data_IF_255508188788
#
_entry.id   IF_255508188788
#
_cell.length_a   1.000
_cell.length_b   1.000
_cell.length_c   1.000
_cell.angle_alpha   90.00
_cell.angle_beta   90.00
_cell.angle_gamma   90.00
#
_symmetry.space_group_name_H-M   'P 1'
#
loop_
_entity.id
_entity.type
_entity.pdbx_description
1 polymer ?
#
# COMPACT_ATOMS: atom_id res chain seq x y z
N UNK A 1 72.34 -8.90 -43.34
CA UNK A 1 71.34 -9.18 -44.35
C UNK A 1 70.99 -10.97 -43.91
N UNK A 2 69.75 -10.61 -43.31
CA UNK A 2 69.52 -12.40 -42.75
C UNK A 2 68.33 -12.86 -43.89
N UNK A 3 68.54 -13.99 -44.06
CA UNK A 3 67.86 -15.25 -44.80
C UNK A 3 66.74 -15.24 -44.03
N UNK A 4 66.11 -15.34 -44.99
CA UNK A 4 64.37 -15.77 -44.66
C UNK A 4 64.17 -17.13 -45.54
N UNK A 5 63.59 -18.21 -44.30
CA UNK A 5 63.21 -19.31 -44.77
C UNK A 5 61.49 -19.61 -44.00
N UNK A 6 60.50 -19.76 -44.93
CA UNK A 6 59.52 -20.25 -45.05
C UNK A 6 59.32 -21.73 -44.91
N UNK A 7 58.68 -22.11 -43.42
CA UNK A 7 57.95 -23.61 -43.27
C UNK A 7 56.47 -23.25 -42.65
N UNK A 8 55.89 -23.36 -43.42
CA UNK A 8 54.50 -23.78 -43.28
C UNK A 8 54.08 -25.45 -43.27
N UNK A 9 53.91 -25.99 -42.44
CA UNK A 9 53.16 -27.27 -42.59
C UNK A 9 51.23 -26.88 -42.10
N UNK A 10 51.25 -27.47 -43.17
CA UNK A 10 49.36 -27.21 -43.03
C UNK A 10 48.83 -28.52 -42.44
N UNK A 11 48.63 -28.96 -41.23
CA UNK A 11 48.20 -30.13 -40.17
C UNK A 11 46.17 -29.49 -40.34
N UNK A 12 45.42 -30.26 -41.06
CA UNK A 12 44.15 -29.88 -41.09
C UNK A 12 43.31 -31.02 -40.10
N UNK A 13 43.43 -30.50 -38.50
CA UNK A 13 42.77 -30.84 -38.05
C UNK A 13 41.07 -31.48 -38.27
N UNK A 14 41.05 -32.15 -38.36
CA UNK A 14 39.26 -33.02 -38.51
C UNK A 14 38.88 -33.09 -37.25
N UNK A 15 38.85 -32.92 -36.13
CA UNK A 15 38.03 -33.58 -35.12
C UNK A 15 37.63 -32.65 -34.03
N UNK A 16 37.73 -31.71 -34.60
CA UNK A 16 36.44 -30.08 -34.26
C UNK A 16 34.84 -30.11 -34.56
N UNK A 17 34.69 -30.56 -35.38
CA UNK A 17 33.12 -30.37 -36.37
C UNK A 17 32.46 -31.45 -35.50
N UNK A 18 32.85 -32.45 -34.70
CA UNK A 18 31.88 -33.42 -34.43
C UNK A 18 30.69 -32.65 -32.88
N UNK A 19 31.67 -31.82 -32.45
CA UNK A 19 31.23 -31.04 -30.67
C UNK A 19 30.54 -30.38 -31.40
N UNK A 20 30.49 -29.42 -32.58
CA UNK A 20 29.83 -27.96 -33.03
C UNK A 20 27.86 -28.70 -33.66
N UNK A 21 28.11 -29.86 -34.11
CA UNK A 21 26.74 -30.49 -34.84
C UNK A 21 26.07 -30.82 -33.64
N UNK A 22 26.92 -31.28 -32.46
CA UNK A 22 25.97 -32.17 -31.40
C UNK A 22 25.39 -30.90 -30.68
N UNK A 23 26.04 -29.75 -30.11
CA UNK A 23 25.16 -28.11 -30.08
C UNK A 23 24.22 -28.19 -29.81
N UNK A 24 24.18 -27.98 -31.59
CA UNK A 24 23.19 -27.60 -32.34
C UNK A 24 21.93 -28.15 -32.24
N UNK A 25 22.41 -29.84 -32.26
CA UNK A 25 21.04 -31.05 -31.73
C UNK A 25 20.33 -30.23 -31.08
N UNK A 26 21.00 -30.30 -29.81
CA UNK A 26 20.22 -30.29 -28.30
C UNK A 26 19.48 -28.57 -28.41
N UNK A 27 20.31 -27.81 -28.78
CA UNK A 27 19.54 -26.41 -29.00
C UNK A 27 18.20 -26.48 -29.86
N UNK A 28 18.45 -27.30 -30.81
CA UNK A 28 16.87 -26.96 -31.34
C UNK A 28 15.82 -27.92 -31.07
N UNK A 29 15.96 -29.16 -30.25
CA UNK A 29 15.14 -30.14 -29.33
C UNK A 29 14.73 -29.36 -28.03
N UNK A 30 15.80 -28.09 -27.76
CA UNK A 30 15.15 -27.88 -26.05
C UNK A 30 14.71 -26.18 -27.21
N UNK A 31 14.29 -26.03 -27.96
CA UNK A 31 13.41 -25.09 -28.72
C UNK A 31 12.10 -25.39 -29.06
N UNK A 32 12.28 -26.77 -29.29
CA UNK A 32 10.72 -27.75 -30.08
C UNK A 32 10.22 -28.07 -28.48
N UNK A 33 10.78 -28.04 -26.96
CA UNK A 33 10.14 -28.67 -25.86
C UNK A 33 9.64 -27.43 -25.12
N UNK A 34 10.10 -26.28 -25.25
CA UNK A 34 9.67 -25.22 -25.03
C UNK A 34 8.56 -24.29 -26.11
N UNK A 35 8.37 -24.95 -27.22
CA UNK A 35 7.23 -24.73 -27.95
C UNK A 35 6.09 -25.07 -27.77
N UNK A 36 6.25 -26.46 -27.39
CA UNK A 36 5.25 -27.81 -26.85
C UNK A 36 4.41 -27.07 -25.89
N UNK A 37 5.41 -26.97 -25.07
CA UNK A 37 5.38 -26.38 -23.17
C UNK A 37 4.20 -25.01 -23.78
N UNK A 38 4.44 -23.81 -23.79
CA UNK A 38 3.53 -22.87 -24.63
C UNK A 38 2.61 -23.28 -25.35
N UNK A 39 2.66 -24.14 -26.16
CA UNK A 39 1.11 -24.63 -27.00
C UNK A 39 0.22 -25.13 -25.91
N UNK A 40 0.81 -26.11 -25.11
CA UNK A 40 -0.12 -27.05 -24.44
C UNK A 40 -0.76 -26.01 -23.43
N UNK A 41 -0.02 -24.64 -23.01
CA UNK A 41 -0.72 -23.60 -22.38
C UNK A 41 -1.60 -22.94 -22.87
N UNK A 42 -1.58 -22.53 -23.92
CA UNK A 42 -2.11 -21.94 -25.01
C UNK A 42 -3.54 -22.97 -25.30
N UNK A 43 -3.50 -23.99 -25.25
CA UNK A 43 -4.81 -25.25 -25.54
C UNK A 43 -5.57 -24.88 -24.16
N UNK A 44 -4.70 -25.12 -22.85
CA UNK A 44 -5.64 -24.84 -21.80
C UNK A 44 -6.49 -23.96 -21.52
N UNK A 45 -5.47 -22.95 -21.94
CA UNK A 45 -6.34 -21.38 -21.28
C UNK A 45 -7.17 -20.79 -22.48
N UNK A 46 -7.04 -21.56 -23.81
CA UNK A 46 -8.33 -21.26 -24.66
C UNK A 46 -9.37 -22.36 -24.42
N UNK A 47 -9.48 -23.39 -23.59
CA UNK A 47 -10.66 -23.88 -23.40
C UNK A 47 -11.21 -22.98 -21.96
N UNK A 48 -11.04 -23.05 -21.01
CA UNK A 48 -11.59 -22.17 -20.00
C UNK A 48 -12.53 -21.03 -20.81
N UNK A 49 -12.10 -20.19 -21.91
CA UNK A 49 -12.94 -18.84 -22.27
C UNK A 49 -14.74 -19.30 -22.72
N UNK A 50 -14.87 -20.96 -22.82
CA UNK A 50 -16.57 -21.74 -23.48
C UNK A 50 -17.18 -21.55 -22.40
N UNK A 51 -17.01 -21.64 -21.10
CA UNK A 51 -17.77 -21.59 -20.29
C UNK A 51 -18.58 -20.88 -19.60
N UNK A 52 -17.97 -19.66 -19.79
CA UNK A 52 -18.73 -18.11 -19.37
C UNK A 52 -19.54 -17.60 -20.70
N UNK A 53 -19.67 -18.49 -21.79
CA UNK A 53 -20.59 -17.50 -22.44
C UNK A 53 -22.48 -17.89 -22.48
N UNK A 54 -22.32 -19.13 -21.68
CA UNK A 54 -24.24 -19.72 -21.50
C UNK A 54 -25.20 -19.30 -20.83
N UNK A 55 -24.43 -17.75 -19.64
CA UNK A 55 -25.41 -17.27 -18.90
C UNK A 55 -25.64 -15.62 -18.96
N UNK A 56 -25.31 -15.26 -20.48
CA UNK A 56 -25.64 -13.25 -20.43
C UNK A 56 -26.05 -13.68 -21.60
N UNK A 57 -27.56 -13.96 -21.94
CA UNK A 57 -28.31 -14.17 -22.85
C UNK A 57 -29.86 -13.89 -22.34
N UNK A 58 -29.92 -12.42 -21.30
CA UNK A 58 -31.28 -12.38 -20.91
C UNK A 58 -30.34 -11.04 -20.66
N UNK A 59 -31.12 -9.65 -21.48
CA UNK A 59 -31.20 -8.35 -21.14
C UNK A 59 -29.52 -7.83 -21.82
N UNK A 60 -29.50 -7.65 -23.61
CA UNK A 60 -29.43 -6.33 -23.90
C UNK A 60 -30.50 -6.33 -25.52
N UNK A 61 -31.56 -5.27 -25.37
CA UNK A 61 -32.43 -4.86 -25.74
C UNK A 61 -32.01 -3.90 -26.64
N UNK A 62 -31.41 -3.41 -27.75
CA UNK A 62 -31.21 -2.16 -28.54
C UNK A 62 -31.74 -0.93 -27.96
N UNK A 63 -31.31 0.27 -27.57
CA UNK A 63 -31.71 1.22 -27.24
C UNK A 63 -32.29 2.12 -28.97
N UNK A 64 -33.20 2.20 -29.06
CA UNK A 64 -33.65 3.29 -30.24
C UNK A 64 -33.50 4.58 -29.66
N UNK A 65 -33.10 5.28 -30.35
CA UNK A 65 -32.72 7.10 -30.43
C UNK A 65 -34.50 7.14 -30.30
N UNK A 66 -34.89 7.79 -29.16
CA UNK A 66 -36.03 8.40 -29.01
C UNK A 66 -35.80 10.10 -28.35
N UNK A 67 -36.28 10.83 -29.03
CA UNK A 67 -36.13 12.14 -29.10
C UNK A 67 -36.76 12.38 -26.94
N UNK A 68 -35.95 13.18 -26.49
CA UNK A 68 -35.82 13.77 -25.14
C UNK A 68 -37.71 14.08 -24.87
N UNK A 69 -38.36 13.49 -23.88
CA UNK A 69 -39.04 13.53 -23.05
C UNK A 69 -38.70 13.82 -21.46
N UNK A 70 -39.15 15.17 -21.50
CA UNK A 70 -38.79 15.68 -20.09
C UNK A 70 -39.47 15.14 -18.93
N UNK A 71 -38.94 14.07 -18.46
CA UNK A 71 -39.69 13.80 -17.34
C UNK A 71 -39.37 14.13 -16.20
N UNK A 72 -40.37 15.27 -15.61
CA UNK A 72 -40.19 15.64 -14.35
C UNK A 72 -40.24 14.62 -13.18
N UNK A 73 -38.69 14.68 -12.67
CA UNK A 73 -39.10 13.87 -10.99
C UNK A 73 -39.31 14.59 -10.44
N UNK A 74 -40.78 14.79 -9.59
CA UNK A 74 -41.18 15.73 -8.24
C UNK A 74 -39.77 15.63 -7.72
N UNK A 75 -39.04 16.82 -7.10
CA UNK A 75 -38.38 16.83 -6.57
C UNK A 75 -38.87 16.42 -4.77
N UNK A 76 -37.80 14.64 -4.45
CA UNK A 76 -38.12 14.61 -2.98
C UNK A 76 -37.73 15.52 -1.98
N UNK A 77 -38.99 16.61 -1.46
CA UNK A 77 -38.06 17.52 -0.46
C UNK A 77 -38.20 16.55 0.59
N UNK A 78 -36.82 16.06 1.13
CA UNK A 78 -36.87 15.56 2.30
C UNK A 78 -37.26 16.95 3.61
N UNK A 79 -38.57 17.40 3.76
CA UNK A 79 -38.85 17.83 5.10
C UNK A 79 -38.35 17.40 6.19
N UNK A 80 -37.39 17.72 6.75
CA UNK A 80 -36.64 17.76 8.13
C UNK A 80 -37.69 18.77 8.63
N UNK A 81 -38.59 17.55 9.27
CA UNK A 81 -39.13 18.61 10.48
C UNK A 81 -38.66 19.06 11.45
N UNK A 82 -38.52 20.57 11.70
CA UNK A 82 -38.43 20.57 13.36
C UNK A 82 -38.89 20.44 14.09
N UNK A 83 -38.40 19.56 15.30
CA UNK A 83 -38.83 19.18 16.69
C UNK A 83 -39.23 20.57 16.92
N UNK A 84 -40.02 20.89 17.02
CA UNK A 84 -40.00 22.73 17.18
C UNK A 84 -41.08 22.22 18.85
N UNK A 85 -40.17 22.09 19.58
CA UNK A 85 -41.26 21.84 21.07
C UNK A 85 -42.26 23.18 21.01
N UNK A 86 -43.52 23.04 21.77
CA UNK A 86 -44.28 24.13 22.43
C UNK A 86 -43.57 25.17 23.10
N UNK A 87 -43.90 26.27 22.46
CA UNK A 87 -43.43 27.34 22.98
C UNK A 87 -43.12 27.63 24.78
N UNK A 88 -42.61 27.79 25.35
CA UNK A 88 -43.27 28.39 26.87
C UNK A 88 -43.90 29.25 27.24
N UNK A 89 -45.33 28.33 27.75
CA UNK A 89 -46.43 28.95 28.00
C UNK A 89 -47.77 28.82 27.39
N UNK A 90 -47.65 28.21 26.18
CA UNK A 90 -48.68 27.72 25.15
C UNK A 90 -49.63 26.55 26.09
N UNK A 91 -50.87 27.07 26.44
CA UNK A 91 -52.13 25.53 27.31
C UNK A 91 -52.38 25.04 25.95
N UNK A 92 -51.61 23.54 26.24
CA UNK A 92 -52.07 22.50 24.84
C UNK A 92 -53.46 21.88 25.88
N UNK A 93 -54.11 21.86 25.10
CA UNK A 93 -55.51 21.39 25.16
C UNK A 93 -55.15 19.73 25.61
N UNK A 94 -55.66 19.06 26.74
CA UNK A 94 -55.34 17.39 27.21
C UNK A 94 -55.59 16.47 26.21
N UNK A 95 -55.22 15.97 25.65
CA UNK A 95 -55.52 14.80 24.89
C UNK A 95 -56.61 13.92 24.93
N UNK A 96 -57.42 13.82 23.66
CA UNK A 96 -58.52 13.53 24.32
C UNK A 96 -58.68 11.78 24.10
N UNK A 97 -57.66 11.24 24.62
CA UNK A 97 -57.63 10.28 24.92
C UNK A 97 -56.95 10.07 25.75
N UNK A 98 -57.54 9.47 27.31
CA UNK A 98 -56.77 9.04 28.18
C UNK A 98 -55.97 7.43 28.11
N UNK A 99 -54.98 7.58 27.47
CA UNK A 99 -53.78 6.84 27.34
C UNK A 99 -53.21 6.45 28.75
N UNK A 100 -53.69 6.52 29.85
CA UNK A 100 -53.18 6.15 31.10
C UNK A 100 -53.88 4.50 30.91
N UNK A 101 -52.84 3.55 31.12
CA UNK A 101 -53.14 2.38 31.33
C UNK A 101 -53.99 1.69 32.81
N UNK A 102 -55.16 1.68 32.50
CA UNK A 102 -55.95 1.33 33.74
C UNK A 102 -55.35 -0.06 34.67
N UNK A 103 -54.20 0.54 35.22
CA UNK A 103 -53.52 0.04 36.23
C UNK A 103 -54.49 0.41 37.49
N UNK A 104 -55.48 -0.63 37.95
CA UNK A 104 -55.66 0.06 39.66
C UNK A 104 -55.12 -0.32 40.32
N UNK A 105 -54.62 1.24 40.40
CA UNK A 105 -53.82 1.17 41.95
C UNK A 105 -54.09 0.65 43.27
N UNK A 106 -54.06 -0.48 43.47
CA UNK A 106 -54.47 -1.01 44.37
C UNK A 106 -53.80 -0.01 45.84
N UNK A 107 -54.60 0.51 46.38
CA UNK A 107 -54.79 1.50 47.30
C UNK A 107 -53.74 1.06 48.46
N UNK A 108 -52.72 0.37 48.12
CA UNK A 108 -51.36 0.01 49.54
C UNK A 108 -50.85 1.59 49.27
N UNK A 109 -51.57 2.41 50.54
CA UNK A 109 -51.06 3.55 50.77
C UNK A 109 -49.58 3.38 51.30
N UNK A 110 -48.42 3.50 50.67
CA UNK A 110 -47.16 3.37 51.12
C UNK A 110 -47.05 4.42 52.40
N UNK A 111 -47.50 3.98 53.66
CA UNK A 111 -47.26 4.75 54.91
C UNK A 111 -45.86 5.24 55.08
N UNK A 112 -44.78 4.63 54.81
CA UNK A 112 -43.26 4.65 54.75
C UNK A 112 -42.98 5.49 53.53
N UNK A 113 -41.97 6.71 53.47
CA UNK A 113 -41.01 7.41 52.51
C UNK A 113 -40.68 6.22 52.06
N UNK A 114 -39.94 5.72 50.91
CA UNK A 114 -39.48 4.89 50.07
C UNK A 114 -38.20 4.88 49.94
N UNK A 115 -37.52 4.41 50.88
CA UNK A 115 -36.02 4.38 50.96
C UNK A 115 -35.19 4.28 50.13
N UNK A 116 -34.46 4.47 49.22
CA UNK A 116 -33.87 4.46 48.18
C UNK A 116 -32.45 3.54 48.45
N UNK A 117 -32.23 2.49 48.48
CA UNK A 117 -31.31 1.42 48.33
C UNK A 117 -30.28 2.06 47.55
N UNK A 118 -28.92 2.82 47.79
CA UNK A 118 -28.11 3.16 47.11
C UNK A 118 -27.90 2.07 45.61
N UNK A 119 -28.29 2.24 44.76
CA UNK A 119 -27.66 1.26 43.57
C UNK A 119 -26.41 0.38 43.34
N UNK A 120 -26.17 -0.73 43.30
CA UNK A 120 -24.91 -1.22 43.29
C UNK A 120 -24.48 -0.45 41.53
N UNK A 121 -22.79 0.04 42.25
CA UNK A 121 -22.18 0.86 41.46
C UNK A 121 -21.88 0.18 39.90
N UNK A 122 -22.22 0.99 39.10
CA UNK A 122 -21.54 0.76 37.85
C UNK A 122 -21.14 -0.65 37.52
N UNK A 123 -20.81 -1.49 36.81
CA UNK A 123 -19.93 -1.71 36.47
C UNK A 123 -18.50 -1.20 36.13
N UNK A 124 -17.58 -1.28 36.06
CA UNK A 124 -16.72 -0.47 35.54
C UNK A 124 -16.80 -0.59 34.07
N UNK A 125 -15.90 0.24 33.39
CA UNK A 125 -16.10 0.29 31.74
C UNK A 125 -15.25 -0.69 31.62
N UNK A 126 -15.55 -1.41 30.30
CA UNK A 126 -14.83 -2.95 29.73
C UNK A 126 -13.35 -2.32 29.10
N UNK A 127 -12.53 -3.14 29.50
CA UNK A 127 -10.66 -2.67 29.18
C UNK A 127 -11.01 -2.77 27.69
N UNK A 128 -10.69 -1.52 26.85
CA UNK A 128 -10.06 -1.73 25.78
C UNK A 128 -9.28 -2.85 25.28
N UNK A 129 -9.32 -3.43 24.34
CA UNK A 129 -8.80 -4.22 23.66
C UNK A 129 -7.02 -3.37 23.34
N UNK A 130 -6.07 -3.89 23.88
CA UNK A 130 -4.64 -3.48 22.85
C UNK A 130 -4.64 -3.77 21.56
N UNK A 131 -4.47 -2.30 20.66
CA UNK A 131 -3.62 -2.99 19.15
C UNK A 131 -2.54 -4.06 19.24
N UNK A 132 -2.99 -4.73 17.79
CA UNK A 132 -1.91 -5.58 17.92
C UNK A 132 -1.25 -4.84 16.91
N UNK A 133 0.53 -5.28 16.98
CA UNK A 133 1.31 -4.57 16.57
C UNK A 133 1.32 -5.02 14.54
N UNK A 134 0.79 -6.48 14.42
CA UNK A 134 0.76 -6.46 12.50
C UNK A 134 -0.88 -6.56 12.70
N UNK A 135 -0.88 -6.15 11.24
CA UNK A 135 -2.24 -6.10 10.40
C UNK A 135 -2.29 -6.49 9.52
N UNK A 136 -2.97 -7.79 8.93
CA UNK A 136 -3.48 -8.57 7.92
C UNK A 136 -4.17 -7.83 7.25
N UNK A 137 -4.96 -7.08 7.36
CA UNK A 137 -6.53 -6.01 6.99
C UNK A 137 -6.08 -4.65 6.51
N UNK A 138 -5.69 -4.40 5.30
CA UNK A 138 -5.34 -3.10 4.99
C UNK A 138 -6.22 -2.36 4.37
N UNK A 139 -7.03 -1.10 4.21
CA UNK A 139 -7.73 -0.59 3.63
C UNK A 139 -7.02 0.84 3.24
N UNK A 140 -6.73 1.66 1.69
CA UNK A 140 -5.84 2.21 1.80
C UNK A 140 -6.98 3.39 1.51
N UNK A 141 -7.22 4.36 2.45
CA UNK A 141 -8.02 5.62 1.69
C UNK A 141 -7.23 6.73 1.21
N UNK A 142 -6.68 7.17 1.08
CA UNK A 142 -5.41 8.01 0.76
C UNK A 142 -3.96 7.66 0.62
N UNK A 143 -2.92 7.83 -0.22
CA UNK A 143 -1.49 8.10 -0.29
C UNK A 143 -0.79 7.77 1.30
N UNK A 144 -1.53 8.65 1.84
CA UNK A 144 -0.92 8.91 3.12
C UNK A 144 -2.04 8.33 4.64
N UNK A 145 -3.11 7.67 4.29
CA UNK A 145 -3.51 7.23 5.20
C UNK A 145 -4.85 6.08 4.36
N UNK A 146 -4.21 5.24 6.00
CA UNK A 146 -4.69 3.71 5.74
C UNK A 146 -5.88 3.54 7.22
N UNK A 147 -6.49 2.74 6.61
CA UNK A 147 -7.50 1.95 7.96
C UNK A 147 -7.20 0.83 8.05
N UNK A 148 -6.72 0.23 9.49
CA UNK A 148 -6.31 -0.60 9.93
C UNK A 148 -7.86 -1.47 10.58
N UNK A 149 -8.14 -3.04 9.97
CA UNK A 149 -8.96 -3.56 10.65
C UNK A 149 -8.16 -4.23 11.90
N UNK A 150 -8.28 -3.25 13.08
CA UNK A 150 -8.20 -4.69 14.35
C UNK A 150 -8.90 -5.66 15.10
N UNK A 151 -10.01 -5.72 14.63
CA UNK A 151 -11.37 -6.24 15.22
C UNK A 151 -12.52 -6.30 13.93
N UNK A 152 -13.18 -6.88 13.85
CA UNK A 152 -14.33 -7.26 12.73
C UNK A 152 -15.45 -5.87 13.06
N UNK A 153 -15.47 -4.94 14.45
CA UNK A 153 -16.29 -4.16 14.29
C UNK A 153 -14.99 -2.88 14.62
N UNK A 154 -13.95 -3.15 14.48
CA UNK A 154 -13.10 -1.81 15.00
C UNK A 154 -11.99 -1.31 13.69
N UNK A 155 -12.04 -0.51 13.43
CA UNK A 155 -11.17 0.48 12.41
C UNK A 155 -10.36 1.23 12.97
N UNK A 156 -9.37 1.02 12.70
CA UNK A 156 -8.47 2.84 13.21
C UNK A 156 -7.99 3.26 12.27
N UNK A 157 -8.38 4.33 11.75
CA UNK A 157 -7.80 5.69 10.82
C UNK A 157 -6.38 5.95 11.12
N UNK A 158 -5.40 5.66 10.37
CA UNK A 158 -4.63 5.62 10.36
C UNK A 158 -3.33 6.76 9.61
N UNK A 159 -2.47 8.09 9.68
CA UNK A 159 -1.87 8.93 8.81
C UNK A 159 -0.52 8.49 8.85
N UNK A 160 0.36 8.36 7.67
CA UNK A 160 1.56 7.92 8.06
C UNK A 160 2.35 9.22 8.50
N UNK A 161 3.10 8.88 9.03
CA UNK A 161 3.75 9.82 9.42
C UNK A 161 5.19 10.69 8.96
N UNK A 162 5.19 12.17 9.19
CA UNK A 162 6.31 12.70 8.42
C UNK A 162 5.59 12.36 7.01
N UNK A 163 4.60 12.86 6.36
CA UNK A 163 3.75 13.18 5.14
C UNK A 163 2.76 14.17 4.89
N UNK A 164 3.14 14.62 3.93
CA UNK A 164 2.18 15.55 3.65
C UNK A 164 1.30 14.79 2.32
N UNK A 165 -0.08 14.96 2.79
CA UNK A 165 -0.81 14.62 1.46
C UNK A 165 -0.80 15.45 0.20
N UNK A 166 -0.28 14.34 -0.93
CA UNK A 166 -0.57 15.55 -2.33
C UNK A 166 -2.14 16.24 -2.02
N UNK A 167 -1.70 17.51 -2.76
CA UNK A 167 -3.02 18.32 -3.21
C UNK A 167 -4.39 17.54 -4.14
N UNK A 168 -5.05 17.63 -3.48
CA UNK A 168 -6.38 16.30 -4.70
C UNK A 168 -6.54 17.08 -6.28
N UNK A 169 -6.45 18.56 -5.68
CA UNK A 169 -6.40 19.02 -7.37
C UNK A 169 -5.23 18.76 -8.34
N UNK A 170 -4.17 18.21 -7.58
CA UNK A 170 -2.50 18.21 -8.27
C UNK A 170 -2.63 16.63 -9.79
N UNK A 171 -2.28 17.17 -10.75
CA UNK A 171 -1.73 16.38 -12.11
C UNK A 171 -0.76 15.62 -11.63
N UNK A 172 -0.53 14.99 -12.28
CA UNK A 172 0.64 13.86 -12.37
C UNK A 172 0.53 13.47 -14.21
N UNK A 173 1.68 13.30 -14.49
CA UNK A 173 2.57 12.60 -15.80
C UNK A 173 2.58 11.45 -15.27
N UNK A 174 1.15 10.42 -16.04
CA UNK A 174 2.10 9.05 -16.12
C UNK A 174 1.35 8.43 -17.22
N UNK A 175 2.39 7.25 -17.81
CA UNK A 175 2.27 6.89 -18.97
C UNK A 175 1.54 7.44 -20.22
N UNK A 176 2.15 8.80 -19.85
CA UNK A 176 2.01 10.22 -21.39
C UNK A 176 0.37 10.59 -21.12
N UNK A 177 -0.02 10.32 -20.06
CA UNK A 177 -1.31 11.10 -19.89
C UNK A 177 -1.73 11.53 -18.75
N UNK A 178 -2.18 12.61 -18.30
CA UNK A 178 -2.32 13.65 -17.40
C UNK A 178 -3.68 13.03 -16.32
N UNK A 179 -2.84 12.91 -15.27
CA UNK A 179 -3.83 11.57 -13.83
C UNK A 179 -4.02 12.40 -12.56
N UNK A 180 -4.77 12.49 -11.70
CA UNK A 180 -5.05 12.77 -10.49
C UNK A 180 -3.85 12.14 -9.27
N UNK A 181 -2.87 12.85 -9.05
CA UNK A 181 -1.93 12.26 -7.95
C UNK A 181 -2.07 11.08 -7.23
N UNK A 182 -3.10 12.17 -6.26
CA UNK A 182 -3.73 11.30 -5.29
C UNK A 182 -4.41 9.59 -5.52
N UNK A 183 -5.16 9.92 -6.93
CA UNK A 183 -5.77 8.25 -7.16
C UNK A 183 -4.53 7.32 -7.81
N UNK A 184 -3.59 8.13 -8.08
CA UNK A 184 -2.31 7.08 -8.46
C UNK A 184 -1.55 6.64 -7.41
N UNK A 185 -1.02 7.70 -6.71
CA UNK A 185 -0.46 7.19 -4.62
C UNK A 185 -1.43 5.78 -4.37
N UNK A 186 -2.49 6.23 -4.49
CA UNK A 186 -3.69 5.49 -3.55
C UNK A 186 -3.18 3.84 -4.32
N UNK A 187 -3.47 3.78 -5.48
CA UNK A 187 -3.82 2.89 -6.14
C UNK A 187 -2.10 2.08 -6.59
N UNK A 188 -0.87 2.84 -6.44
CA UNK A 188 0.29 2.15 -6.17
C UNK A 188 0.43 1.86 -4.73
N UNK A 189 0.11 2.28 -3.83
CA UNK A 189 -0.04 2.16 -2.27
C UNK A 189 -0.59 0.84 -2.29
N UNK A 190 -1.69 0.84 -2.52
CA UNK A 190 -2.86 -0.29 -2.42
C UNK A 190 -2.12 -1.52 -3.15
N UNK A 191 -1.36 -1.56 -4.15
CA UNK A 191 -1.10 -2.72 -5.26
C UNK A 191 0.17 -3.17 -3.97
N UNK A 192 0.93 -2.28 -3.81
CA UNK A 192 2.48 -2.42 -2.90
C UNK A 192 2.04 -3.28 -1.66
N UNK A 193 1.30 -3.10 -1.30
CA UNK A 193 0.80 -3.76 -0.07
C UNK A 193 0.07 -4.73 0.28
N UNK A 194 -0.36 -5.54 -0.92
CA UNK A 194 -1.67 -6.25 -1.86
C UNK A 194 -1.00 -6.94 -1.03
N UNK A 195 -1.90 -8.55 -0.15
CA UNK A 195 -1.84 -9.33 0.05
C UNK A 195 -0.39 -9.91 1.46
N UNK A 196 0.16 -8.26 1.76
CA UNK A 196 0.86 -8.47 2.86
C UNK A 196 0.03 -7.68 4.15
N UNK A 197 1.29 -8.03 5.35
CA UNK A 197 1.41 -7.88 6.56
C UNK A 197 1.75 -6.27 6.79
N UNK A 198 1.51 -5.29 7.30
CA UNK A 198 1.60 -4.08 7.82
C UNK A 198 1.89 -4.27 9.05
N UNK A 199 3.06 -3.51 9.98
CA UNK A 199 2.81 -3.46 11.45
C UNK A 199 3.35 -1.79 11.27
N UNK A 200 2.67 -1.13 12.47
CA UNK A 200 3.08 0.23 12.92
C UNK A 200 3.28 0.47 14.16
N UNK A 201 4.35 1.62 14.44
CA UNK A 201 4.81 2.09 15.32
C UNK A 201 4.01 3.28 15.62
N UNK A 202 3.20 3.52 16.61
CA UNK A 202 2.35 4.33 17.01
C UNK A 202 3.22 5.78 17.56
N UNK A 203 3.54 6.92 16.88
CA UNK A 203 4.10 7.93 17.40
C UNK A 203 3.14 8.87 18.14
N UNK A 204 3.37 8.44 19.51
CA UNK A 204 2.53 9.28 20.94
C UNK A 204 2.49 10.53 20.03
N UNK A 205 1.54 11.23 20.37
CA UNK A 205 1.24 12.80 19.79
C UNK A 205 1.90 13.50 21.17
N UNK A 206 3.50 13.86 20.46
CA UNK A 206 4.25 14.21 21.10
C UNK A 206 3.48 15.58 21.60
N UNK A 207 3.31 15.60 23.06
CA UNK A 207 3.00 16.74 23.77
C UNK A 207 4.00 17.76 23.70
N UNK A 208 4.14 18.73 22.55
CA UNK A 208 4.97 19.60 22.71
C UNK A 208 4.82 19.99 23.86
N UNK A 209 6.32 20.72 24.83
CA UNK A 209 5.95 21.03 25.71
C UNK A 209 5.48 22.45 26.03
N UNK A 210 5.36 23.25 25.06
CA UNK A 210 5.36 24.55 25.11
C UNK A 210 4.09 25.17 24.04
N UNK A 211 3.30 24.32 23.28
CA UNK A 211 2.19 24.77 22.22
C UNK A 211 1.06 24.48 23.22
N UNK A 212 0.50 25.52 24.03
CA UNK A 212 -0.78 25.79 24.41
C UNK A 212 -1.63 25.18 22.70
N UNK A 213 -2.20 23.90 22.75
CA UNK A 213 -3.19 23.42 21.91
C UNK A 213 -4.82 24.02 21.97
N UNK A 214 -4.64 24.88 21.71
CA UNK A 214 -6.14 25.37 22.19
C UNK A 214 -7.08 24.84 20.82
N UNK A 215 -6.99 23.12 20.37
CA UNK A 215 -7.92 22.49 20.09
C UNK A 215 -8.65 21.83 20.90
N UNK A 216 -9.52 22.59 21.73
CA UNK A 216 -10.35 21.81 21.91
C UNK A 216 -10.93 20.69 21.42
N UNK A 217 -11.17 19.43 21.40
CA UNK A 217 -12.13 18.63 21.22
C UNK A 217 -12.29 18.04 19.72
N UNK A 218 -11.19 18.00 18.94
CA UNK A 218 -10.75 17.92 17.01
C UNK A 218 -10.55 16.11 17.42
N UNK A 219 -11.63 15.43 18.21
CA UNK A 219 -11.47 13.86 18.50
C UNK A 219 -11.68 12.83 16.68
N UNK A 220 -11.05 13.62 16.23
CA UNK A 220 -10.61 13.11 14.84
C UNK A 220 -10.30 11.79 14.49
N UNK A 221 -9.43 11.49 15.91
CA UNK A 221 -8.93 9.81 15.79
C UNK A 221 -8.19 9.32 15.06
N UNK A 222 -7.59 10.38 14.09
CA UNK A 222 -6.32 9.83 12.79
C UNK A 222 -4.94 9.98 13.78
N UNK A 223 -4.37 8.98 14.52
CA UNK A 223 -3.27 8.84 15.00
C UNK A 223 -2.29 8.34 13.59
N UNK A 224 -0.86 9.57 14.19
CA UNK A 224 0.05 9.24 12.99
C UNK A 224 1.24 7.87 13.51
N UNK A 225 1.44 7.11 12.97
CA UNK A 225 2.15 6.09 12.74
C UNK A 225 2.77 5.48 12.09
N UNK A 226 4.12 5.27 12.20
CA UNK A 226 5.54 4.53 11.21
C UNK A 226 5.02 3.33 11.23
N UNK A 227 4.65 3.17 9.65
CA UNK A 227 4.32 1.56 9.30
C UNK A 227 5.56 1.08 8.43
N UNK A 228 5.48 -0.24 8.54
CA UNK A 228 6.76 -0.85 7.89
C UNK A 228 6.22 -2.39 7.24
N UNK A 229 6.76 -2.94 6.11
CA UNK A 229 6.09 -4.13 5.41
C UNK A 229 7.23 -4.61 5.08
N UNK A 230 7.20 -6.09 5.34
CA UNK A 230 8.52 -7.01 4.99
C UNK A 230 8.54 -8.47 5.73
N UNK A 231 9.16 -9.25 5.75
CA UNK A 231 9.11 -10.27 6.31
C UNK A 231 9.89 -10.64 7.96
N UNK A 232 10.92 -9.47 8.01
CA UNK A 232 11.28 -9.03 9.37
C UNK A 232 10.07 -8.21 10.09
N UNK A 233 8.52 -8.39 10.33
CA UNK A 233 8.12 -8.19 11.16
C UNK A 233 7.78 -8.84 12.48
N UNK A 234 8.10 -9.71 12.37
CA UNK A 234 7.81 -10.05 13.55
C UNK A 234 8.96 -10.24 14.99
N UNK A 235 10.19 -10.15 14.22
CA UNK A 235 11.40 -9.45 15.41
C UNK A 235 11.59 -8.34 15.41
N UNK A 236 10.48 -7.42 14.94
CA UNK A 236 10.50 -5.94 14.80
C UNK A 236 10.32 -5.57 16.56
N UNK A 237 11.29 -4.56 17.76
CA UNK A 237 10.90 -4.06 18.39
C UNK A 237 10.56 -2.44 18.68
N UNK A 238 9.58 -2.22 19.15
CA UNK A 238 9.06 -0.48 18.79
C UNK A 238 10.01 0.14 19.26
N UNK A 239 10.65 1.02 18.31
CA UNK A 239 11.67 1.91 18.46
C UNK A 239 13.05 1.82 18.08
N UNK A 240 13.37 0.44 18.12
CA UNK A 240 14.36 -0.42 16.95
C UNK A 240 14.49 -0.27 15.37
N UNK A 241 15.60 -0.56 14.99
CA UNK A 241 15.96 0.10 13.73
C UNK A 241 15.56 -1.32 12.63
N UNK A 242 14.65 -0.77 11.77
CA UNK A 242 14.26 -1.89 11.02
C UNK A 242 15.09 -2.45 10.26
N UNK A 243 14.87 -4.39 10.66
CA UNK A 243 15.91 -5.23 9.27
C UNK A 243 15.11 -5.88 8.53
N UNK A 244 15.38 -5.94 7.35
CA UNK A 244 14.88 -6.21 6.14
C UNK A 244 13.24 -6.21 6.15
N UNK A 245 12.74 -4.77 6.49
CA UNK A 245 11.62 -4.19 6.42
C UNK A 245 11.60 -2.89 5.40
N UNK A 246 10.44 -2.97 5.00
CA UNK A 246 10.15 -1.48 4.71
C UNK A 246 9.73 -0.37 4.87
N UNK A 247 10.23 0.76 4.91
CA UNK A 247 9.22 1.73 5.36
C UNK A 247 8.16 2.43 4.46
N UNK A 248 6.65 2.15 4.71
CA UNK A 248 5.95 2.37 3.84
C UNK A 248 6.09 4.12 3.47
N UNK A 249 6.01 4.94 4.37
CA UNK A 249 6.70 6.78 3.81
C UNK A 249 7.54 6.74 3.37
N UNK A 250 8.99 6.17 3.50
CA UNK A 250 10.16 6.19 2.82
C UNK A 250 10.29 5.86 1.45
N UNK A 251 9.30 4.65 0.91
CA UNK A 251 8.69 4.03 -0.30
C UNK A 251 7.98 5.02 -0.79
N UNK A 252 7.05 6.17 -0.62
CA UNK A 252 5.99 6.34 -0.98
C UNK A 252 7.21 8.09 -1.12
N UNK A 253 7.64 8.42 -0.79
CA UNK A 253 8.75 9.32 -1.09
C UNK A 253 9.67 9.25 -2.15
N UNK A 254 10.35 8.22 -2.14
CA UNK A 254 11.03 7.94 -3.08
C UNK A 254 10.26 7.31 -4.16
N UNK A 255 9.18 7.24 -4.30
CA UNK A 255 8.70 7.03 -6.06
C UNK A 255 7.94 8.62 -5.90
N UNK A 256 7.75 9.71 -5.38
CA UNK A 256 7.35 10.70 -5.91
C UNK A 256 5.55 10.52 -5.46
N UNK A 257 4.97 9.54 -4.74
CA UNK A 257 3.60 9.69 -4.44
C UNK A 257 2.97 10.60 -3.20
N UNK A 258 4.23 11.07 -2.43
CA UNK A 258 4.01 11.83 -1.06
C UNK A 258 5.10 12.92 -0.78
N UNK A 259 4.66 13.83 -0.24
CA UNK A 259 5.76 14.94 -0.17
C UNK A 259 6.12 14.95 1.32
N UNK A 260 7.30 14.77 1.88
CA UNK A 260 7.78 14.33 3.24
C UNK A 260 7.73 16.03 4.04
N UNK A 261 7.55 15.70 5.16
CA UNK A 261 7.38 17.11 6.31
C UNK A 261 9.09 17.46 6.29
N UNK A 262 9.21 18.97 6.75
CA UNK A 262 10.63 19.65 6.18
C UNK A 262 11.53 18.30 7.54
N UNK A 263 12.45 17.73 7.16
CA UNK A 263 13.51 17.38 7.93
C UNK A 263 14.04 15.37 7.87
N UNK A 264 12.39 15.37 7.10
CA UNK A 264 12.77 14.12 6.63
C UNK A 264 12.61 13.27 5.44
N UNK A 265 13.00 12.12 5.27
CA UNK A 265 13.05 11.14 3.67
C UNK A 265 14.27 12.36 3.08
N UNK A 266 14.50 12.99 2.94
CA UNK A 266 15.41 13.78 2.21
C UNK A 266 15.94 13.39 0.91
N UNK A 267 16.61 12.25 1.34
CA UNK A 267 17.98 11.65 -0.04
C UNK A 267 16.80 11.23 -0.91
N UNK A 268 15.62 10.33 -0.21
CA UNK A 268 14.25 9.47 -1.18
C UNK A 268 13.35 11.08 -2.18
N UNK A 269 13.33 11.83 -1.38
CA UNK A 269 12.67 13.19 -2.14
C UNK A 269 13.82 13.74 -3.37
N UNK A 270 15.13 13.49 -3.23
CA UNK A 270 16.19 14.05 -4.01
C UNK A 270 16.08 12.80 -5.29
N UNK A 271 16.26 11.66 -4.95
CA UNK A 271 16.13 10.43 -5.47
C UNK A 271 14.81 10.38 -7.01
N UNK A 272 13.65 10.71 -5.97
CA UNK A 272 12.44 11.05 -6.77
C UNK A 272 12.42 12.37 -7.76
N UNK A 273 12.42 13.30 -7.06
CA UNK A 273 13.21 15.07 -8.06
C UNK A 273 13.80 14.36 -9.51
N UNK A 274 15.39 13.93 -9.03
CA UNK A 274 16.06 13.48 -10.23
C UNK A 274 15.81 12.71 -11.18
N UNK A 275 14.28 11.41 -11.01
CA UNK A 275 14.11 10.49 -11.89
C UNK A 275 12.67 11.08 -12.34
N UNK A 276 12.54 12.04 -11.77
CA UNK A 276 11.24 12.75 -12.07
C UNK A 276 9.84 11.63 -12.24
N UNK A 277 9.61 11.17 -10.92
CA UNK A 277 8.70 10.00 -10.56
C UNK A 277 7.50 10.97 -9.50
N UNK A 278 6.80 9.87 -9.95
CA UNK A 278 5.22 10.65 -9.64
C UNK A 278 4.98 12.10 -9.45
N UNK A 279 4.95 13.03 -8.20
CA UNK A 279 4.55 14.22 -8.02
C UNK A 279 6.12 15.01 -9.00
N UNK A 280 6.78 14.35 -9.23
CA UNK A 280 7.80 15.42 -9.78
C UNK A 280 7.61 14.91 -11.51
N UNK A 281 7.08 14.04 -11.78
CA UNK A 281 6.96 13.67 -13.19
C UNK A 281 6.47 15.34 -13.84
N UNK A 282 7.15 15.15 -14.74
CA UNK A 282 6.82 15.98 -16.31
C UNK A 282 6.05 15.55 -17.81
N UNK A 283 5.96 16.31 -18.14
CA UNK A 283 5.55 15.63 -19.25
C UNK A 283 6.59 14.71 -20.62
N UNK A 284 7.87 15.73 -20.63
CA UNK A 284 8.73 15.63 -21.27
C UNK A 284 9.01 14.10 -20.49
N UNK A 285 8.85 13.36 -19.25
CA UNK A 285 9.23 12.28 -18.37
C UNK A 285 8.76 11.06 -18.96
N UNK A 286 7.64 11.49 -19.65
CA UNK A 286 6.55 10.72 -20.00
C UNK A 286 6.61 10.13 -21.11
N UNK A 287 8.01 10.33 -22.33
CA UNK A 287 8.24 10.22 -23.44
C UNK A 287 8.31 8.53 -23.23
N UNK A 288 8.35 7.82 -24.78
CA UNK A 288 8.34 6.42 -24.86
C UNK A 288 9.88 5.59 -24.25
N UNK A 289 10.65 6.29 -24.32
CA UNK A 289 12.35 5.84 -23.60
C UNK A 289 12.15 5.80 -22.95
N UNK A 290 11.81 7.02 -22.07
CA UNK A 290 11.73 6.82 -20.79
C UNK A 290 11.03 5.86 -19.53
N UNK A 291 9.33 5.42 -20.35
CA UNK A 291 8.84 4.42 -19.74
C UNK A 291 9.65 3.33 -19.79
N UNK A 292 9.78 3.04 -21.07
CA UNK A 292 10.55 1.42 -21.21
C UNK A 292 11.75 1.47 -20.34
N UNK A 293 12.41 2.32 -20.10
CA UNK A 293 13.58 2.29 -19.24
C UNK A 293 12.88 1.92 -17.75
N UNK A 294 11.98 3.20 -17.07
CA UNK A 294 11.13 2.55 -15.95
C UNK A 294 10.93 1.40 -15.85
N UNK A 295 9.85 0.73 -16.43
CA UNK A 295 9.22 -0.43 -16.79
C UNK A 295 10.26 -1.82 -16.35
N UNK A 296 11.70 -1.37 -17.30
CA UNK A 296 12.86 -2.27 -16.89
C UNK A 296 13.61 -2.10 -15.63
N UNK A 297 13.51 -0.63 -15.12
CA UNK A 297 13.54 -0.91 -13.45
C UNK A 297 12.77 -1.33 -12.55
N UNK A 298 11.55 -1.53 -12.93
CA UNK A 298 10.32 -1.74 -12.18
C UNK A 298 10.35 -3.70 -11.90
N UNK A 299 10.77 -4.06 -13.07
CA UNK A 299 11.01 -5.45 -13.41
C UNK A 299 12.34 -6.18 -12.54
N UNK A 300 13.62 -4.99 -12.30
CA UNK A 300 14.55 -5.63 -12.30
C UNK A 300 14.56 -5.19 -10.52
N UNK A 301 14.13 -4.97 -9.88
CA UNK A 301 13.22 -4.44 -8.53
C UNK A 301 12.34 -5.50 -8.12
N UNK A 302 11.28 -5.61 -8.72
CA UNK A 302 10.92 -7.17 -8.59
C UNK A 302 11.07 -8.62 -8.34
N UNK A 303 12.71 -8.73 -9.52
CA UNK A 303 13.09 -9.71 -9.16
C UNK A 303 13.75 -9.64 -7.83
N UNK A 304 14.59 -8.84 -7.37
CA UNK A 304 15.73 -9.08 -6.67
C UNK A 304 14.84 -9.23 -5.61
N UNK A 305 13.83 -8.82 -5.03
CA UNK A 305 12.62 -8.98 -4.37
C UNK A 305 12.15 -10.80 -3.73
N UNK A 306 12.02 -11.07 -4.85
CA UNK A 306 11.56 -12.86 -5.35
C UNK A 306 12.94 -13.52 -5.12
N UNK A 307 13.70 -12.97 -5.29
CA UNK A 307 14.91 -13.93 -4.63
C UNK A 307 15.48 -13.54 -3.73
N UNK A 308 15.26 -12.36 -2.76
CA UNK A 308 15.59 -12.25 -1.38
C UNK A 308 14.32 -13.30 -0.38
N UNK A 309 13.41 -13.32 -0.97
CA UNK A 309 12.57 -14.53 -0.61
C UNK A 309 12.44 -15.73 -0.68
N UNK A 310 13.24 -16.39 -1.71
CA UNK A 310 13.38 -17.91 -1.97
C UNK A 310 14.80 -18.32 -1.14
N UNK A 311 16.03 -17.12 -0.88
CA UNK A 311 16.90 -17.48 -0.14
C UNK A 311 17.18 -17.57 1.35
N UNK A 312 15.44 -17.25 2.09
CA UNK A 312 15.43 -17.53 3.00
C UNK A 312 14.99 -18.79 3.80
N UNK A 313 14.50 -19.67 2.76
CA UNK A 313 13.99 -21.22 2.66
C UNK A 313 15.27 -22.01 2.55
N UNK A 314 16.41 -21.64 1.97
CA UNK A 314 17.49 -22.20 1.42
C UNK A 314 18.76 -22.30 2.94
N UNK A 315 18.57 -21.39 4.09
CA UNK A 315 19.08 -21.55 4.95
C UNK A 315 19.01 -22.29 6.29
N UNK A 316 18.21 -22.85 6.44
CA UNK A 316 16.96 -23.24 7.50
C UNK A 316 17.52 -24.80 7.55
N UNK A 317 18.08 -25.56 7.15
CA UNK A 317 18.10 -26.90 6.78
C UNK A 317 19.74 -27.22 7.61
N UNK A 318 20.63 -26.46 7.69
CA UNK A 318 22.10 -26.67 8.33
C UNK A 318 22.63 -26.28 8.83
N UNK A 319 22.43 -26.49 10.56
CA UNK A 319 23.72 -26.38 11.33
C UNK A 319 22.97 -27.87 12.79
N UNK A 320 23.77 -28.95 12.46
CA UNK A 320 24.73 -29.54 13.58
C UNK A 320 25.97 -30.11 12.79
N UNK A 321 26.92 -29.54 13.87
CA UNK A 321 28.37 -29.79 14.18
C UNK A 321 29.47 -29.57 13.26
N UNK A 322 30.54 -28.50 13.49
CA UNK A 322 31.65 -28.15 13.36
C UNK A 322 32.27 -27.14 12.41
N UNK A 323 32.70 -26.30 12.84
CA UNK A 323 33.92 -25.61 12.44
C UNK A 323 35.12 -26.48 12.02
N UNK A 324 36.19 -25.99 11.20
CA UNK A 324 36.33 -24.79 10.55
C UNK A 324 37.01 -24.78 9.46
N UNK A 325 37.07 -23.25 8.80
CA UNK A 325 37.94 -22.40 7.53
C UNK A 325 37.97 -22.73 6.37
N UNK A 326 38.40 -21.70 5.68
CA UNK A 326 38.09 -21.66 3.67
C UNK A 326 36.80 -21.54 3.34
N UNK A 327 36.40 -20.03 3.51
CA UNK A 327 35.97 -19.77 1.91
C UNK A 327 35.86 -18.09 1.85
N UNK A 328 36.88 -17.89 1.17
CA UNK A 328 36.81 -16.27 1.05
C UNK A 328 36.02 -16.08 -0.12
N UNK A 329 34.87 -15.22 -0.18
CA UNK A 329 34.00 -15.07 -1.68
C UNK A 329 33.79 -13.28 -1.16
N UNK A 330 34.46 -12.77 -2.86
CA UNK A 330 34.79 -11.85 -3.24
C UNK A 330 33.76 -10.55 -2.37
N UNK A 331 34.28 -10.00 -1.79
CA UNK A 331 34.01 -7.99 -1.39
C UNK A 331 33.89 -7.44 -3.06
N UNK A 332 32.76 -7.03 -3.26
CA UNK A 332 32.08 -5.85 -4.66
C UNK A 332 33.25 -4.46 -4.38
N UNK A 333 33.78 -4.12 -5.70
CA UNK A 333 34.66 -3.40 -5.87
C UNK A 333 33.61 -2.19 -5.24
N UNK A 334 35.07 -1.61 -4.67
CA UNK A 334 34.40 -0.30 -4.02
C UNK A 334 34.64 0.90 -4.98
N UNK A 335 33.47 1.21 -5.08
CA UNK A 335 33.94 2.58 -5.82
C UNK A 335 34.05 3.59 -5.58
N UNK A 336 35.15 4.16 -4.98
CA UNK A 336 35.41 5.63 -4.43
C UNK A 336 35.20 6.49 -5.23
N UNK A 337 34.12 7.18 -4.80
CA UNK A 337 33.83 8.62 -5.62
C UNK A 337 34.12 9.49 -4.91
N UNK A 338 35.63 9.91 -4.72
CA UNK A 338 36.32 11.15 -3.61
C UNK A 338 35.96 11.88 -4.74
N UNK A 339 34.20 12.64 -4.79
CA UNK A 339 34.46 14.01 -5.05
C UNK A 339 35.00 15.25 -4.50
N UNK A 340 35.67 15.71 -3.81
CA UNK A 340 36.40 16.90 -2.99
C UNK A 340 35.42 17.93 -3.27
N UNK A 341 34.48 18.05 -2.69
CA UNK A 341 33.71 19.41 -2.81
C UNK A 341 34.59 20.11 -1.84
N UNK A 342 35.03 20.76 -3.36
CA UNK A 342 36.05 22.44 -2.81
C UNK A 342 34.88 23.84 -2.39
N UNK A 343 34.52 24.42 -0.98
CA UNK A 343 34.15 25.18 -0.78
C UNK A 343 34.79 26.31 -1.40
N UNK A 344 33.68 27.21 -1.96
CA UNK A 344 34.43 28.37 -1.75
C UNK A 344 34.74 29.57 -1.06
N UNK A 345 36.01 30.29 -0.90
CA UNK A 345 36.10 31.08 0.19
C UNK A 345 35.96 32.27 0.25
N UNK A 346 34.95 32.71 1.18
CA UNK A 346 34.29 33.99 1.56
C UNK A 346 33.41 34.38 2.74
N UNK A 347 33.22 33.52 3.43
CA UNK A 347 32.80 34.41 4.54
C UNK A 347 33.43 33.72 6.14
N UNK A 348 34.11 34.74 6.13
CA UNK A 348 34.16 35.63 7.77
C UNK A 348 33.30 36.58 8.08
#
# INVERSE_FOLDING_TARGET
>A
MPTFEPGYDSEIDQTNTSKLVRGMLFFVIALLLIGLVFFGLWLWLGNQGRETASNTAEQQQPAQEQPAQEQQQPPTKTQEAPLQGPDEGQLVAPPTRDVTPNYQLSPLHQTKPLTRTAGSPLPPAPKQDSLPQIFRHVVVENPTELELTVSHNRVVPVRLAHLNAPNAQRMCWFAGQKVPCLAMGKTALRRFIRARAIGCDWIAKTEQPNEPSNDTDDNSGRQAARCYLGPGLKDRKAGGEPKGVTDLASWLVRFGWAEPENGFYGDERQEAIGLKRGIHATQDSSGGAQILARQQEIRALSATNEQAADGIEASSSLNDEEAPEALTLMAPPVIEKEKELQLPPGFE
#
